data_IF_340887007238
#
_entry.id   IF_340887007238
#
_cell.length_a   1.000
_cell.length_b   1.000
_cell.length_c   1.000
_cell.angle_alpha   90.00
_cell.angle_beta   90.00
_cell.angle_gamma   90.00
#
_symmetry.space_group_name_H-M   'P 1'
#
loop_
_entity.id
_entity.type
_entity.pdbx_description
1 polymer ?
#
# COMPACT_ATOMS: atom_id res chain seq x y z
N UNK A 1 5.51 13.25 -5.95
CA UNK A 1 7.10 12.39 -6.17
C UNK A 1 8.28 13.24 -6.41
N UNK A 2 9.17 12.86 -5.34
CA UNK A 2 10.83 13.85 -5.84
C UNK A 2 11.76 12.27 -6.03
N UNK A 3 13.02 13.26 -6.42
CA UNK A 3 14.28 12.83 -6.55
C UNK A 3 14.60 11.59 -5.46
N UNK A 4 13.98 11.35 -4.27
CA UNK A 4 14.58 10.14 -3.51
C UNK A 4 13.21 8.97 -3.27
N UNK A 5 11.65 9.39 -4.44
CA UNK A 5 11.34 8.18 -4.58
C UNK A 5 9.33 8.76 -4.38
N UNK A 6 8.98 8.16 -3.95
CA UNK A 6 7.70 8.65 -3.43
C UNK A 6 7.66 8.96 -1.73
N UNK A 7 7.58 10.70 -1.57
CA UNK A 7 7.19 10.70 -0.31
C UNK A 7 6.08 11.27 0.22
N UNK A 8 5.19 10.50 0.79
CA UNK A 8 3.89 11.09 1.42
C UNK A 8 3.94 12.30 2.13
N UNK A 9 2.69 13.17 2.08
CA UNK A 9 2.80 14.44 3.06
C UNK A 9 2.13 14.44 3.70
N UNK A 10 0.52 13.37 3.57
CA UNK A 10 -0.59 12.88 4.77
C UNK A 10 -0.92 11.74 4.19
N UNK A 11 -1.44 10.74 5.21
CA UNK A 11 -1.97 9.97 5.09
C UNK A 11 -3.29 10.09 6.54
N UNK A 12 -4.35 10.32 5.58
CA UNK A 12 -5.79 9.78 5.84
C UNK A 12 -7.21 9.06 6.04
N UNK A 13 -7.26 8.27 6.65
CA UNK A 13 -8.58 7.44 6.48
C UNK A 13 -9.20 7.53 7.41
N UNK A 14 -10.91 7.28 7.17
CA UNK A 14 -12.17 7.18 7.77
C UNK A 14 -12.85 5.89 7.06
N UNK A 15 -13.46 5.11 8.18
CA UNK A 15 -14.19 4.06 7.75
C UNK A 15 -15.54 4.44 7.17
N UNK A 16 -16.01 5.95 7.68
CA UNK A 16 -17.85 6.62 7.00
C UNK A 16 -18.56 6.42 8.79
N UNK A 17 -17.81 5.97 9.86
CA UNK A 17 -18.39 5.95 11.12
C UNK A 17 -17.98 7.59 11.85
N UNK A 18 -18.77 7.46 13.14
CA UNK A 18 -18.11 8.38 14.01
C UNK A 18 -17.50 8.24 14.98
N UNK A 19 -16.69 6.46 14.70
CA UNK A 19 -15.90 5.81 15.59
C UNK A 19 -14.26 6.49 14.95
N UNK A 20 -13.46 6.77 16.09
CA UNK A 20 -12.34 6.82 16.14
C UNK A 20 -11.44 6.05 15.92
N UNK A 21 -11.90 4.63 16.14
CA UNK A 21 -11.09 3.85 16.10
C UNK A 21 -10.34 2.83 14.68
N UNK A 22 -10.92 3.84 13.75
CA UNK A 22 -10.31 3.23 12.22
C UNK A 22 -10.18 5.01 11.74
N UNK A 23 -9.97 5.76 12.43
CA UNK A 23 -9.26 6.80 11.45
C UNK A 23 -8.13 7.06 11.57
N UNK A 24 -7.42 7.31 10.86
CA UNK A 24 -6.30 7.66 10.60
C UNK A 24 -5.52 9.21 9.55
N UNK A 25 -5.13 9.91 10.95
CA UNK A 25 -4.71 11.36 10.46
C UNK A 25 -2.96 11.68 10.54
N UNK A 26 -2.54 11.45 9.84
CA UNK A 26 -0.94 11.65 9.86
C UNK A 26 -0.24 12.22 9.01
N UNK A 27 0.54 13.46 9.45
CA UNK A 27 1.42 14.47 8.60
C UNK A 27 2.99 14.41 8.81
N UNK A 28 3.51 14.19 7.35
CA UNK A 28 5.01 13.76 7.53
C UNK A 28 5.56 15.51 7.22
N UNK A 29 6.33 15.46 7.98
CA UNK A 29 7.58 16.62 8.08
C UNK A 29 8.98 16.24 7.51
N UNK A 30 9.16 16.57 6.35
CA UNK A 30 10.99 15.20 6.15
C UNK A 30 11.74 16.36 5.91
N UNK A 31 11.38 17.70 6.29
CA UNK A 31 12.28 18.47 6.64
C UNK A 31 13.10 17.87 8.26
N UNK A 32 11.81 17.86 9.06
CA UNK A 32 12.07 17.86 10.46
C UNK A 32 12.28 16.47 10.45
N UNK A 33 12.23 15.55 9.81
CA UNK A 33 12.38 14.10 9.30
C UNK A 33 11.51 13.71 10.78
N UNK A 34 9.98 13.83 10.57
CA UNK A 34 9.16 13.32 11.72
C UNK A 34 7.98 12.94 10.94
N UNK A 35 7.17 12.34 11.32
CA UNK A 35 5.66 11.46 11.12
C UNK A 35 5.16 11.92 12.43
N UNK A 36 4.02 12.62 12.72
CA UNK A 36 3.08 12.71 13.59
C UNK A 36 1.45 12.77 13.72
N UNK A 37 0.76 12.82 14.14
CA UNK A 37 -0.52 12.67 14.62
C UNK A 37 -1.57 11.29 14.93
N UNK A 38 -2.34 11.06 14.61
CA UNK A 38 -3.13 9.73 15.53
C UNK A 38 -3.43 8.67 14.57
N UNK A 39 -3.35 7.48 14.70
CA UNK A 39 -3.96 6.44 13.94
C UNK A 39 -4.32 5.45 14.56
N UNK A 40 -5.77 5.21 14.47
CA UNK A 40 -6.64 4.44 15.03
C UNK A 40 -6.78 4.70 16.39
N UNK A 41 -6.97 5.79 16.92
CA UNK A 41 -6.86 6.27 18.32
C UNK A 41 -5.30 6.12 19.09
N UNK A 42 -4.25 6.17 18.35
CA UNK A 42 -3.09 5.76 19.25
C UNK A 42 -2.01 7.11 18.57
N UNK A 43 -1.92 7.86 19.43
CA UNK A 43 -1.07 8.86 19.04
C UNK A 43 0.52 8.48 18.60
N UNK A 44 1.11 9.84 17.37
CA UNK A 44 1.69 9.13 16.28
C UNK A 44 2.61 10.15 16.64
N UNK A 45 4.04 10.25 17.03
CA UNK A 45 5.55 11.10 17.08
C UNK A 45 6.48 10.45 16.79
N UNK A 46 7.41 10.20 15.43
CA UNK A 46 8.03 9.15 15.44
C UNK A 46 9.25 9.66 14.20
N UNK A 47 10.41 9.32 14.16
CA UNK A 47 11.63 9.68 13.59
C UNK A 47 11.15 9.28 12.07
N UNK A 48 11.62 9.68 11.23
CA UNK A 48 10.97 9.61 9.75
C UNK A 48 12.27 9.67 9.08
N UNK A 49 12.34 7.70 8.42
CA UNK A 49 13.88 7.92 7.50
C UNK A 49 12.76 7.47 6.35
N UNK A 50 14.02 8.30 5.43
CA UNK A 50 14.14 8.41 4.06
C UNK A 50 13.40 6.61 3.55
N UNK A 51 12.40 7.11 2.33
CA UNK A 51 11.85 5.93 1.75
C UNK A 51 10.64 5.06 2.52
N UNK A 52 10.39 5.91 4.32
CA UNK A 52 8.99 5.38 4.59
C UNK A 52 7.77 5.75 3.92
N UNK A 53 6.54 4.62 3.84
CA UNK A 53 5.54 4.46 3.50
C UNK A 53 4.67 4.81 4.29
N UNK A 54 2.95 4.67 3.57
CA UNK A 54 1.65 4.08 4.52
C UNK A 54 1.42 3.18 3.61
N UNK A 55 0.01 2.16 4.32
CA UNK A 55 -0.51 1.76 3.19
C UNK A 55 -1.09 1.92 1.84
N UNK A 56 -1.52 3.09 1.68
CA UNK A 56 -1.80 4.17 0.43
C UNK A 56 -0.67 4.69 -0.39
N UNK A 57 0.53 5.02 0.13
CA UNK A 57 1.61 5.53 -0.62
C UNK A 57 2.47 4.43 -0.90
N UNK A 58 1.99 3.01 0.02
CA UNK A 58 2.82 2.27 -0.83
C UNK A 58 2.77 1.33 -1.95
N UNK A 59 1.07 1.70 -2.42
CA UNK A 59 0.59 1.01 -3.22
C UNK A 59 1.40 2.15 -4.77
N UNK A 60 1.52 3.31 -4.75
CA UNK A 60 2.07 3.80 -5.52
C UNK A 60 3.47 3.72 -5.65
N UNK A 61 3.92 4.43 -4.47
CA UNK A 61 5.77 3.36 -4.56
C UNK A 61 5.42 2.28 -5.22
N UNK A 62 4.84 0.76 -4.96
CA UNK A 62 5.48 -0.42 -5.93
C UNK A 62 4.71 0.08 -7.43
N UNK A 63 3.92 0.84 -7.87
CA UNK A 63 3.37 1.12 -8.92
C UNK A 63 5.14 2.05 -10.03
N UNK A 64 5.37 2.69 -8.77
CA UNK A 64 6.53 3.39 -9.75
C UNK A 64 7.90 2.82 -9.58
N UNK A 65 8.13 1.35 -8.84
CA UNK A 65 9.27 0.61 -8.94
C UNK A 65 8.47 -0.02 -9.81
N UNK A 66 7.22 -0.77 -10.42
CA UNK A 66 7.80 -1.77 -11.57
C UNK A 66 7.57 -0.72 -13.02
N UNK A 67 7.45 0.37 -12.84
CA UNK A 67 7.18 0.99 -14.43
C UNK A 67 8.67 1.52 -14.32
N UNK A 68 9.55 1.48 -13.73
CA UNK A 68 10.85 1.65 -14.04
C UNK A 68 11.71 0.05 -13.89
N UNK A 69 10.61 -0.90 -14.05
CA UNK A 69 11.61 -2.28 -14.30
C UNK A 69 12.05 -2.62 -13.25
N UNK A 70 11.76 -2.37 -12.02
CA UNK A 70 12.82 -3.20 -11.00
C UNK A 70 10.90 -3.39 -9.97
N UNK A 71 11.83 -4.77 -9.10
CA UNK A 71 10.94 -5.37 -8.47
C UNK A 71 11.82 -5.25 -6.88
N UNK A 72 10.90 -4.25 -6.19
CA UNK A 72 11.28 -3.99 -5.08
C UNK A 72 11.49 -5.16 -3.90
N UNK A 73 12.41 -5.61 -2.84
CA UNK A 73 12.43 -6.81 -1.98
C UNK A 73 11.39 -6.16 -1.05
N UNK A 74 10.86 -4.82 -0.57
CA UNK A 74 10.56 -4.96 1.04
C UNK A 74 10.44 -2.93 1.18
N UNK A 75 9.73 -2.57 1.37
CA UNK A 75 9.32 -0.85 2.13
C UNK A 75 8.99 -1.17 3.38
N UNK A 76 9.33 -0.15 3.77
CA UNK A 76 9.17 0.26 5.38
C UNK A 76 7.81 1.06 5.51
N UNK A 77 6.73 0.53 5.88
CA UNK A 77 5.51 1.08 6.44
C UNK A 77 4.98 1.57 7.62
N UNK A 78 4.53 3.20 7.83
CA UNK A 78 4.17 3.15 9.12
C UNK A 78 2.91 1.98 9.45
N UNK A 79 2.69 1.60 10.58
CA UNK A 79 1.88 1.11 11.04
C UNK A 79 1.61 1.55 12.55
N UNK A 80 0.43 1.84 12.74
CA UNK A 80 0.02 2.68 13.94
C UNK A 80 1.34 3.90 14.45
N UNK A 81 1.96 3.17 15.70
CA UNK A 81 3.26 4.35 16.47
C UNK A 81 4.14 3.58 15.86
N UNK A 82 4.35 2.95 14.95
CA UNK A 82 5.80 1.91 14.43
C UNK A 82 5.86 1.96 12.92
N UNK A 83 7.15 1.89 12.53
CA UNK A 83 7.49 1.26 11.47
C UNK A 83 7.93 0.10 10.85
N UNK A 84 7.31 -0.34 10.49
CA UNK A 84 7.72 -2.26 10.00
C UNK A 84 8.09 -2.10 8.45
N UNK A 85 9.04 -3.28 8.43
CA UNK A 85 9.53 -3.82 7.47
C UNK A 85 8.29 -4.39 6.78
N UNK A 86 7.77 -4.53 5.67
CA UNK A 86 7.43 -5.32 5.00
C UNK A 86 8.26 -5.86 3.61
N UNK A 87 8.20 -6.90 3.44
CA UNK A 87 8.61 -7.97 2.20
C UNK A 87 8.05 -8.14 0.88
N UNK A 88 8.23 -7.55 -0.13
CA UNK A 88 7.30 -8.28 -1.56
C UNK A 88 8.19 -8.74 -2.09
N UNK A 89 7.08 -9.95 -2.77
CA UNK A 89 7.70 -10.78 -3.69
C UNK A 89 6.66 -11.06 -4.81
N UNK A 90 7.28 -11.23 -6.25
CA UNK A 90 6.60 -11.55 -7.06
C UNK A 90 5.81 -13.00 -6.97
N UNK A 91 4.34 -12.85 -6.94
CA UNK A 91 3.48 -14.39 -6.82
C UNK A 91 3.29 -15.16 -8.31
N UNK A 92 3.29 -14.53 -8.83
CA UNK A 92 3.11 -14.96 -10.69
C UNK A 92 2.23 -14.33 -10.95
N UNK A 93 1.18 -14.79 -12.30
CA UNK A 93 0.48 -13.99 -13.34
C UNK A 93 -0.62 -14.77 -13.35
N UNK A 94 -1.76 -13.54 -14.04
CA UNK A 94 -3.13 -14.20 -14.03
C UNK A 94 -4.00 -12.58 -15.09
N UNK A 95 -4.74 -13.72 -15.32
CA UNK A 95 -5.85 -12.88 -16.10
C UNK A 95 -7.16 -12.60 -15.60
N UNK A 96 -7.35 -11.44 -15.40
CA UNK A 96 -8.77 -11.31 -14.38
C UNK A 96 -9.79 -10.53 -15.34
N UNK A 97 -11.00 -11.43 -15.27
CA UNK A 97 -11.98 -10.66 -15.69
C UNK A 97 -12.56 -9.59 -15.36
N UNK A 98 -12.69 -7.96 -15.84
CA UNK A 98 -13.12 -7.07 -15.03
C UNK A 98 -13.98 -6.70 -15.87
N UNK A 99 -14.69 -5.68 -15.20
CA UNK A 99 -16.17 -4.69 -15.85
C UNK A 99 -15.81 -4.61 -17.28
N UNK A 100 -14.17 -4.19 -17.66
CA UNK A 100 -13.76 -3.79 -19.08
C UNK A 100 -13.29 -5.00 -19.62
N UNK A 101 -13.00 -5.89 -19.74
CA UNK A 101 -12.37 -7.02 -20.21
C UNK A 101 -11.46 -7.73 -19.14
N UNK A 102 -11.03 -8.82 -20.08
CA UNK A 102 -9.82 -9.70 -19.24
C UNK A 102 -8.66 -8.51 -19.76
N UNK A 103 -7.95 -8.51 -18.34
CA UNK A 103 -6.74 -8.54 -18.30
C UNK A 103 -5.46 -8.85 -17.46
N UNK A 104 -4.70 -8.71 -18.65
CA UNK A 104 -3.41 -9.80 -17.47
C UNK A 104 -2.88 -8.88 -16.42
N UNK A 105 -2.65 -9.57 -15.52
CA UNK A 105 -1.81 -9.07 -14.50
C UNK A 105 -0.80 -9.74 -13.90
N UNK A 106 0.11 -9.57 -13.23
CA UNK A 106 1.14 -9.56 -12.52
C UNK A 106 0.78 -9.72 -11.10
N UNK A 107 1.07 -10.80 -10.26
CA UNK A 107 0.45 -10.66 -8.47
C UNK A 107 1.88 -10.53 -8.16
N UNK A 108 1.97 -9.71 -7.12
CA UNK A 108 2.63 -9.19 -5.76
C UNK A 108 1.80 -9.33 -5.04
N UNK A 109 3.25 -9.79 -3.60
CA UNK A 109 2.44 -10.57 -2.24
C UNK A 109 3.38 -9.42 -1.50
N UNK A 110 2.71 -8.87 -0.01
CA UNK A 110 3.85 -8.18 0.57
C UNK A 110 3.31 -9.18 2.19
N UNK A 111 4.08 -8.88 2.99
CA UNK A 111 4.18 -9.86 4.17
C UNK A 111 5.22 -8.82 5.36
N UNK A 112 4.89 -8.89 6.25
CA UNK A 112 5.71 -8.62 7.81
C UNK A 112 6.05 -9.71 8.58
N UNK A 113 6.88 -9.65 9.12
CA UNK A 113 7.61 -10.60 10.02
C UNK A 113 7.10 -11.25 10.61
N UNK A 114 6.36 -12.28 10.66
CA UNK A 114 5.68 -12.69 11.87
C UNK A 114 4.41 -12.37 12.42
N UNK A 115 3.66 -11.99 11.27
CA UNK A 115 2.34 -11.66 11.12
C UNK A 115 1.77 -12.86 10.08
N UNK A 116 1.06 -13.10 11.02
CA UNK A 116 -0.07 -14.12 9.88
C UNK A 116 -0.92 -13.52 8.91
N UNK A 117 -0.82 -12.48 8.46
CA UNK A 117 -1.82 -11.68 7.32
C UNK A 117 -0.83 -11.36 5.83
N UNK A 118 -1.16 -11.57 4.51
CA UNK A 118 -0.52 -11.82 3.46
C UNK A 118 -1.50 -10.89 2.68
N UNK A 119 -0.90 -9.47 1.83
CA UNK A 119 -1.95 -8.89 1.10
C UNK A 119 -1.14 -9.29 -0.38
N UNK A 120 -2.28 -9.38 -0.87
CA UNK A 120 -1.84 -9.52 -2.34
C UNK A 120 -2.01 -8.27 -3.34
N UNK A 121 -1.44 -8.24 -4.64
CA UNK A 121 -2.01 -6.91 -5.20
C UNK A 121 -1.77 -7.69 -6.62
N UNK A 122 -2.92 -7.59 -7.54
CA UNK A 122 -2.91 -8.23 -9.16
C UNK A 122 -2.43 -6.76 -9.89
N UNK A 123 -1.76 -6.43 -10.25
CA UNK A 123 -1.17 -5.07 -11.08
C UNK A 123 -1.04 -5.32 -12.43
N UNK A 124 -2.06 -4.76 -13.13
CA UNK A 124 -1.83 -4.74 -14.89
C UNK A 124 -0.85 -3.97 -15.31
N UNK A 125 0.38 -4.72 -16.26
CA UNK A 125 1.15 -3.97 -17.04
C UNK A 125 1.15 -2.89 -18.00
N UNK A 126 0.06 -3.53 -18.70
CA UNK A 126 -0.67 -2.58 -19.23
C UNK A 126 -1.27 -1.22 -19.21
N UNK A 127 -1.24 -0.76 -17.89
CA UNK A 127 -2.58 -0.05 -17.37
C UNK A 127 -1.46 0.77 -16.30
N UNK A 128 -0.30 0.76 -16.56
CA UNK A 128 0.69 1.47 -15.48
C UNK A 128 0.87 0.42 -14.16
N UNK A 129 0.71 -0.55 -14.46
CA UNK A 129 0.97 -1.64 -12.90
C UNK A 129 -0.29 -0.91 -11.80
N UNK A 130 -1.48 -0.50 -12.47
CA UNK A 130 -2.63 -0.10 -11.37
C UNK A 130 -2.97 -1.43 -10.72
N UNK A 131 -2.47 -1.36 -9.14
CA UNK A 131 -3.41 -2.51 -9.33
C UNK A 131 -5.00 -2.75 -9.24
N UNK A 132 -5.42 -3.65 -9.70
CA UNK A 132 -6.89 -3.72 -10.00
C UNK A 132 -7.59 -4.95 -8.81
N UNK A 133 -6.73 -5.49 -8.32
CA UNK A 133 -7.48 -6.22 -6.86
C UNK A 133 -6.76 -6.59 -6.08
N UNK A 134 -6.91 -5.98 -4.87
CA UNK A 134 -6.36 -6.24 -3.73
C UNK A 134 -6.77 -7.09 -2.56
N UNK A 135 -6.48 -8.06 -2.19
CA UNK A 135 -6.72 -9.28 -1.17
C UNK A 135 -5.74 -8.99 -0.40
N UNK A 136 -6.55 -9.47 1.18
CA UNK A 136 -5.84 -9.85 2.65
C UNK A 136 -6.08 -10.69 2.62
N UNK A 137 -5.08 -11.91 3.19
CA UNK A 137 -5.64 -12.94 3.89
C UNK A 137 -5.08 -13.76 5.21
N UNK A 138 -5.48 -14.61 5.68
CA UNK A 138 -5.03 -14.50 7.15
C UNK A 138 -5.12 -16.08 7.10
N UNK A 139 -3.44 -16.81 6.79
CA UNK A 139 -3.69 -17.84 6.56
C UNK A 139 -4.12 -18.69 5.24
N UNK A 140 -5.26 -19.55 4.80
CA UNK A 140 -6.04 -19.50 4.05
C UNK A 140 -7.65 -18.84 3.78
N UNK A 141 -8.06 -17.91 5.45
CA UNK A 141 -8.83 -17.22 4.96
C UNK A 141 -8.84 -16.06 4.79
N UNK A 142 -9.50 -15.68 3.43
CA UNK A 142 -9.38 -14.27 3.20
C UNK A 142 -10.39 -13.20 3.87
N UNK A 143 -9.59 -12.28 4.70
CA UNK A 143 -10.21 -11.09 5.55
C UNK A 143 -10.96 -10.16 4.58
N UNK A 144 -10.62 -9.49 3.61
CA UNK A 144 -11.10 -8.68 2.01
C UNK A 144 -11.11 -8.94 1.28
N UNK A 145 -11.71 -8.10 0.24
CA UNK A 145 -10.86 -8.02 -1.24
C UNK A 145 -11.62 -6.97 -1.73
N UNK A 146 -10.51 -6.02 -2.37
CA UNK A 146 -10.74 -4.57 -3.13
C UNK A 146 -10.88 -5.28 -4.74
N UNK A 147 -11.44 -4.64 -5.38
CA UNK A 147 -11.66 -4.97 -7.34
C UNK A 147 -11.94 -3.40 -7.66
N UNK A 148 -10.97 -3.18 -8.66
CA UNK A 148 -11.35 -1.60 -9.29
C UNK A 148 -13.01 -2.50 -10.28
N UNK A 149 -13.87 -1.51 -9.90
CA UNK A 149 -14.68 -1.17 -10.89
C UNK A 149 -15.34 -0.37 -12.20
N UNK A 150 -14.49 0.50 -12.42
CA UNK A 150 -14.32 1.52 -13.48
C UNK A 150 -12.81 2.06 -13.11
N UNK A 151 -12.39 2.00 -14.86
CA UNK A 151 -11.10 2.62 -14.77
C UNK A 151 -11.41 3.91 -15.70
N UNK A 152 -10.93 5.23 -15.46
CA UNK A 152 -11.20 6.62 -16.43
C UNK A 152 -9.60 6.75 -16.49
N UNK A 153 -9.07 7.19 -18.06
CA UNK A 153 -7.92 7.97 -18.15
C UNK A 153 -8.73 9.57 -18.34
N UNK A 154 -8.60 10.60 -17.26
CA UNK A 154 -8.44 11.88 -18.49
C UNK A 154 -7.34 12.57 -18.97
#
# INVERSE_FOLDING_TARGET
MTAAGVEPLSYKGDDGTSSTKRKVEVEYDWERQRVTGVYEDTPVDLPLSPGVQDEASAQIALMVELLHGRTPEHFSLLDKNRVRAYRYTRDGEETLPTPFGDVATVIYRSQRAASPHVNRYWCAPGRGYIPLRVQQKRGEEVQWTMEIQSLRRE
#
